data_IF_866891080547
#
_entry.id   IF_866891080547
#
_cell.length_a   1.000
_cell.length_b   1.000
_cell.length_c   1.000
_cell.angle_alpha   90.00
_cell.angle_beta   90.00
_cell.angle_gamma   90.00
#
_symmetry.space_group_name_H-M   'P 1'
#
loop_
_entity.id
_entity.type
_entity.pdbx_description
1 polymer ?
#
# COMPACT_ATOMS: atom_id res chain seq x y z
N UNK A 1 -2.88 -9.24 16.60
CA UNK A 1 -2.11 -9.59 15.18
C UNK A 1 -1.88 -7.90 15.20
N UNK A 2 -0.55 -8.20 13.80
CA UNK A 2 -0.08 -6.86 14.19
C UNK A 2 -0.07 -6.88 11.58
N UNK A 3 -0.70 -6.00 11.49
CA UNK A 3 -0.93 -5.68 9.68
C UNK A 3 0.16 -4.39 9.88
N UNK A 4 0.06 -4.49 8.78
CA UNK A 4 0.75 -3.04 7.81
C UNK A 4 0.78 -3.41 6.46
N UNK A 5 1.20 -1.81 5.23
CA UNK A 5 1.25 -2.12 3.79
C UNK A 5 2.39 -2.87 3.48
N UNK A 6 3.45 -2.27 4.01
CA UNK A 6 4.78 -2.86 3.20
C UNK A 6 5.65 -3.79 4.29
N UNK A 7 6.49 -4.85 3.34
CA UNK A 7 7.30 -5.75 4.23
C UNK A 7 8.40 -5.07 4.79
N UNK A 8 8.77 -4.08 4.60
CA UNK A 8 9.86 -3.50 5.30
C UNK A 8 9.49 -2.51 6.78
N UNK A 9 8.18 -2.25 6.16
CA UNK A 9 7.52 -1.92 7.70
C UNK A 9 7.02 -2.75 8.67
N UNK A 10 6.93 -3.95 8.22
CA UNK A 10 6.23 -5.07 8.96
C UNK A 10 7.63 -5.20 9.62
N UNK A 11 8.59 -5.82 9.19
CA UNK A 11 9.76 -6.24 9.69
C UNK A 11 10.79 -5.16 10.76
N UNK A 12 10.18 -3.92 10.66
CA UNK A 12 10.44 -2.79 11.55
C UNK A 12 9.54 -2.64 12.54
N UNK A 13 8.12 -2.67 12.27
CA UNK A 13 7.44 -3.14 13.51
C UNK A 13 7.64 -4.19 14.14
N UNK A 14 7.86 -5.14 13.97
CA UNK A 14 8.33 -6.59 14.48
C UNK A 14 9.81 -6.55 15.76
N UNK A 15 10.87 -5.84 14.45
CA UNK A 15 11.99 -5.23 15.66
C UNK A 15 12.01 -4.98 16.64
N UNK A 16 11.15 -3.55 16.08
CA UNK A 16 10.44 -2.71 17.70
C UNK A 16 9.75 -3.18 18.89
N UNK A 17 8.94 -4.22 18.32
CA UNK A 17 8.23 -5.13 19.47
C UNK A 17 8.62 -6.13 19.84
N UNK A 18 10.41 -6.60 19.58
CA UNK A 18 10.81 -7.54 19.99
C UNK A 18 11.69 -6.68 20.89
N UNK A 19 12.30 -5.73 20.36
CA UNK A 19 13.05 -4.75 21.50
C UNK A 19 12.14 -4.06 22.35
N UNK A 20 11.25 -3.47 22.59
CA UNK A 20 10.38 -3.25 23.75
C UNK A 20 9.85 -4.61 24.52
N UNK A 21 9.84 -5.60 23.98
CA UNK A 21 9.02 -6.96 24.84
C UNK A 21 10.56 -7.20 25.32
N UNK A 22 11.48 -7.26 25.29
CA UNK A 22 13.10 -7.59 26.34
C UNK A 22 13.30 -6.24 26.70
N UNK A 23 12.81 -5.47 27.05
CA UNK A 23 13.22 -4.27 27.73
C UNK A 23 12.12 -4.65 29.17
N UNK A 24 10.66 -4.70 28.31
CA UNK A 24 9.65 -4.46 29.83
C UNK A 24 9.73 -6.23 30.43
N UNK A 25 10.01 -7.26 30.01
CA UNK A 25 9.94 -9.19 30.17
C UNK A 25 10.84 -9.47 30.51
N UNK A 26 12.26 -8.85 29.96
CA UNK A 26 13.69 -9.18 30.25
C UNK A 26 13.96 -10.95 29.64
N UNK A 27 14.58 -12.13 30.60
CA UNK A 27 14.30 -13.08 30.25
C UNK A 27 13.33 -14.04 29.74
N UNK A 28 11.91 -13.32 30.24
CA UNK A 28 10.80 -14.23 29.66
C UNK A 28 10.36 -14.02 28.01
N UNK A 29 11.34 -13.46 27.26
CA UNK A 29 10.94 -13.05 25.49
C UNK A 29 10.51 -14.11 25.22
N UNK A 30 11.08 -15.42 25.68
CA UNK A 30 10.81 -16.92 24.70
C UNK A 30 9.37 -16.93 24.58
N UNK A 31 8.21 -16.44 25.66
CA UNK A 31 7.03 -16.64 25.31
C UNK A 31 6.04 -16.09 24.14
N UNK A 32 6.45 -14.75 24.13
CA UNK A 32 6.19 -14.06 22.91
C UNK A 32 6.39 -14.34 21.71
N UNK A 33 7.43 -15.12 21.52
CA UNK A 33 7.67 -15.23 20.04
C UNK A 33 6.44 -15.87 19.26
N UNK A 34 5.82 -16.85 19.78
CA UNK A 34 3.91 -17.40 19.20
C UNK A 34 3.62 -16.13 18.70
N UNK A 35 3.26 -14.86 19.84
CA UNK A 35 2.07 -13.84 19.41
C UNK A 35 2.85 -12.73 18.15
N UNK A 36 3.84 -12.75 17.79
CA UNK A 36 4.52 -11.88 17.28
C UNK A 36 4.39 -12.88 15.78
N UNK A 37 4.14 -14.37 15.26
CA UNK A 37 4.07 -14.78 14.78
C UNK A 37 2.95 -14.54 13.63
N UNK A 38 2.61 -13.72 14.08
CA UNK A 38 0.70 -12.82 13.23
C UNK A 38 1.11 -11.30 13.11
N UNK A 39 2.35 -11.33 12.66
CA UNK A 39 3.04 -9.68 11.92
C UNK A 39 3.31 -9.76 10.71
N UNK A 40 3.20 -8.78 10.05
CA UNK A 40 3.67 -8.96 8.57
C UNK A 40 2.52 -7.82 7.64
N UNK A 41 2.43 -8.07 6.67
CA UNK A 41 1.59 -7.42 4.95
C UNK A 41 0.19 -8.69 5.63
N UNK A 42 -0.83 -7.55 5.37
CA UNK A 42 -2.30 -8.23 4.88
C UNK A 42 -1.99 -9.72 3.84
N UNK A 43 -1.13 -9.37 3.20
CA UNK A 43 -0.89 -10.94 2.34
C UNK A 43 -0.47 -12.04 2.60
N UNK A 44 0.97 -11.40 3.68
CA UNK A 44 1.63 -12.67 4.17
C UNK A 44 0.55 -13.15 4.78
N UNK A 45 -0.22 -12.55 6.23
CA UNK A 45 -1.50 -13.27 6.92
C UNK A 45 -1.93 -13.58 6.34
N UNK A 46 -2.82 -13.06 5.37
CA UNK A 46 -4.08 -13.78 4.30
C UNK A 46 -3.14 -15.32 4.37
N UNK A 47 -2.46 -15.24 3.02
CA UNK A 47 -1.46 -16.50 2.63
C UNK A 47 -1.55 -17.72 4.21
N UNK A 48 -0.97 -16.86 5.61
CA UNK A 48 -0.94 -18.18 6.33
C UNK A 48 -2.07 -18.75 6.93
N UNK A 49 -3.03 -17.56 6.87
CA UNK A 49 -4.53 -17.99 7.16
C UNK A 49 -4.94 -19.15 6.18
N UNK A 50 -4.84 -18.78 5.23
CA UNK A 50 -5.68 -19.37 4.33
C UNK A 50 -5.07 -21.03 4.26
N UNK A 51 -3.67 -21.11 4.46
CA UNK A 51 -3.04 -22.40 4.72
C UNK A 51 -3.37 -23.66 5.80
N UNK A 52 -4.32 -22.48 6.73
CA UNK A 52 -4.62 -23.22 8.02
C UNK A 52 -5.97 -23.04 8.20
N UNK A 53 -6.90 -22.98 7.17
CA UNK A 53 -7.86 -23.03 6.93
C UNK A 53 -8.32 -23.72 5.81
N UNK A 54 -7.49 -24.33 4.58
CA UNK A 54 -7.67 -24.96 3.39
C UNK A 54 -9.14 -25.68 3.10
N UNK A 55 -9.13 -26.96 4.29
CA UNK A 55 -10.26 -27.52 4.00
C UNK A 55 -11.75 -26.63 4.22
N UNK A 56 -11.97 -26.10 4.79
CA UNK A 56 -12.85 -24.93 5.32
C UNK A 56 -13.67 -23.86 3.78
N UNK A 57 -12.70 -24.11 2.71
CA UNK A 57 -12.53 -22.91 1.92
C UNK A 57 -12.21 -23.62 0.52
N UNK A 58 -12.37 -24.79 0.75
CA UNK A 58 -12.07 -25.92 -0.59
C UNK A 58 -10.65 -25.53 -1.77
N UNK A 59 -9.57 -24.76 -0.92
CA UNK A 59 -8.23 -24.94 -1.46
C UNK A 59 -7.37 -26.33 -1.35
N UNK A 60 -5.77 -26.19 -1.61
CA UNK A 60 -5.44 -27.19 -1.79
C UNK A 60 -4.35 -26.59 -0.10
N UNK A 61 -3.86 -27.28 0.20
CA UNK A 61 -2.89 -27.21 1.64
C UNK A 61 -1.47 -26.51 0.68
N UNK A 62 -1.26 -27.60 -0.58
CA UNK A 62 0.18 -26.78 -1.34
C UNK A 62 0.07 -25.91 -2.25
N UNK A 63 -1.33 -24.78 -2.36
CA UNK A 63 -1.23 -23.81 -3.18
C UNK A 63 -0.04 -23.36 -3.10
N UNK A 64 0.06 -22.86 -5.05
CA UNK A 64 1.32 -22.08 -4.82
C UNK A 64 0.97 -20.51 -5.26
N UNK A 65 1.87 -19.67 -5.12
CA UNK A 65 1.50 -18.15 -4.95
C UNK A 65 2.48 -17.48 -6.40
N UNK A 66 1.25 -17.13 -7.34
CA UNK A 66 2.31 -16.50 -8.27
C UNK A 66 2.42 -15.27 -8.05
N UNK A 67 3.71 -14.54 -8.52
CA UNK A 67 3.97 -13.13 -8.58
C UNK A 67 2.73 -12.24 -9.66
N UNK A 68 3.55 -10.76 -9.78
CA UNK A 68 2.72 -10.26 -10.58
C UNK A 68 2.98 -10.72 -12.08
N UNK A 69 4.62 -11.25 -12.40
CA UNK A 69 5.16 -11.36 -13.49
C UNK A 69 4.61 -12.87 -13.86
N UNK A 70 4.19 -13.62 -13.04
CA UNK A 70 3.59 -15.42 -13.81
C UNK A 70 1.98 -14.98 -13.92
N UNK A 71 1.61 -13.80 -13.04
CA UNK A 71 -0.03 -13.83 -13.07
C UNK A 71 -0.33 -13.14 -14.35
N UNK A 72 0.66 -11.89 -15.10
CA UNK A 72 -0.03 -11.25 -15.99
C UNK A 72 0.78 -12.50 -17.33
N UNK A 73 1.56 -13.67 -16.98
CA UNK A 73 1.54 -14.46 -18.05
C UNK A 73 0.85 -15.34 -18.15
N UNK A 74 0.17 -15.72 -16.72
CA UNK A 74 -0.96 -17.09 -17.36
C UNK A 74 -2.47 -15.66 -17.63
N UNK A 75 -2.53 -14.61 -17.59
CA UNK A 75 -3.46 -13.52 -18.16
C UNK A 75 -3.13 -13.69 -19.59
N UNK A 76 -1.95 -13.70 -20.12
CA UNK A 76 -1.84 -13.34 -21.28
C UNK A 76 -2.12 -14.43 -22.20
N UNK A 77 -1.69 -16.26 -21.44
CA UNK A 77 -2.43 -17.30 -21.97
C UNK A 77 -3.58 -17.30 -22.22
N UNK A 78 -4.43 -17.22 -21.39
CA UNK A 78 -5.94 -17.17 -20.91
C UNK A 78 -6.02 -16.06 -22.46
N UNK A 79 -5.90 -14.76 -22.47
CA UNK A 79 -6.02 -14.02 -23.45
C UNK A 79 -5.38 -14.26 -25.01
N UNK A 80 -4.53 -15.08 -25.10
CA UNK A 80 -4.59 -15.74 -26.37
C UNK A 80 -5.47 -17.23 -27.02
N UNK A 81 -5.89 -18.25 -25.41
CA UNK A 81 -6.74 -19.14 -25.55
C UNK A 81 -8.32 -18.47 -26.46
N UNK A 82 -8.36 -17.35 -25.81
CA UNK A 82 -9.86 -16.76 -25.97
C UNK A 82 -9.38 -15.91 -27.43
N UNK A 83 -8.72 -15.76 -28.17
CA UNK A 83 -8.27 -15.18 -29.39
C UNK A 83 -7.99 -13.85 -29.45
N UNK A 84 -7.98 -13.13 -27.90
CA UNK A 84 -8.11 -11.76 -28.27
C UNK A 84 -6.41 -11.02 -28.28
N UNK A 85 -5.69 -12.04 -28.85
CA UNK A 85 -4.77 -11.38 -29.27
C UNK A 85 -4.20 -11.27 -30.67
N UNK A 86 -5.51 -11.61 -31.35
CA UNK A 86 -5.07 -11.30 -33.23
C UNK A 86 -7.22 -10.35 -33.66
N UNK A 87 -6.80 -9.83 -32.43
CA UNK A 87 -8.35 -8.70 -33.01
C UNK A 87 -8.04 -7.38 -33.57
N UNK A 88 -8.75 -7.46 -34.85
CA UNK A 88 -8.57 -5.74 -35.91
C UNK A 88 -8.49 -4.95 -34.81
N UNK A 89 -8.54 -4.82 -33.75
CA UNK A 89 -8.28 -3.02 -32.95
C UNK A 89 -7.51 -4.00 -31.76
N UNK A 90 -6.28 -3.30 -31.46
CA UNK A 90 -5.83 -3.79 -30.55
C UNK A 90 -6.76 -4.24 -29.00
N UNK A 91 -6.55 -4.88 -28.55
CA UNK A 91 -7.13 -5.56 -27.08
C UNK A 91 -6.18 -4.92 -26.17
N UNK A 92 -6.26 -4.85 -25.34
CA UNK A 92 -5.18 -4.52 -23.80
C UNK A 92 -4.16 -5.28 -23.91
N UNK A 93 -3.33 -5.11 -23.47
CA UNK A 93 -2.00 -6.04 -23.15
C UNK A 93 -1.96 -6.39 -21.70
N UNK A 94 -1.31 -7.28 -21.47
CA UNK A 94 -1.38 -8.83 -20.88
C UNK A 94 -1.28 -7.32 -19.44
N UNK A 95 -0.12 -6.68 -18.96
CA UNK A 95 -0.21 -6.19 -17.75
C UNK A 95 -1.33 -5.09 -17.57
N UNK A 96 -2.23 -4.56 -18.47
CA UNK A 96 -3.12 -3.62 -18.76
C UNK A 96 -4.48 -4.19 -18.14
N UNK A 97 -4.42 -5.35 -18.37
CA UNK A 97 -5.32 -6.64 -18.16
C UNK A 97 -5.50 -7.18 -16.51
N UNK A 98 -4.24 -7.24 -15.94
CA UNK A 98 -3.82 -7.26 -14.63
C UNK A 98 -4.52 -6.33 -14.25
N UNK A 99 -4.19 -5.33 -14.30
CA UNK A 99 -4.00 -4.26 -13.77
C UNK A 99 -5.81 -3.73 -13.38
N UNK A 100 -6.57 -4.02 -14.46
CA UNK A 100 -7.81 -3.80 -14.62
C UNK A 100 -8.57 -5.22 -13.15
N UNK A 101 -8.13 -6.71 -13.70
CA UNK A 101 -8.68 -7.29 -12.86
C UNK A 101 -8.11 -7.08 -11.18
N UNK A 102 -7.22 -6.63 -10.99
CA UNK A 102 -6.38 -6.43 -9.78
C UNK A 102 -7.39 -5.25 -9.07
N UNK A 103 -7.60 -4.08 -10.03
CA UNK A 103 -8.58 -3.10 -9.52
C UNK A 103 -9.73 -2.97 -9.40
N UNK A 104 -10.34 -4.29 -10.09
CA UNK A 104 -11.91 -4.40 -9.81
C UNK A 104 -11.72 -5.52 -8.46
N UNK A 105 -11.14 -6.30 -8.58
CA UNK A 105 -10.84 -6.81 -6.70
C UNK A 105 -10.77 -6.01 -5.70
N UNK A 106 -9.70 -5.19 -5.71
CA UNK A 106 -9.44 -4.24 -5.06
C UNK A 106 -10.16 -3.29 -3.97
N UNK A 107 -10.73 -2.58 -5.36
CA UNK A 107 -11.67 -1.45 -5.04
C UNK A 107 -12.96 -1.92 -4.82
N UNK A 108 -13.61 -3.55 -5.00
CA UNK A 108 -14.86 -3.74 -4.81
C UNK A 108 -15.89 -3.44 -5.75
N UNK A 109 -15.43 -3.14 -7.03
CA UNK A 109 -16.25 -1.92 -7.71
C UNK A 109 -16.45 -2.71 -8.80
N UNK A 110 -17.71 -2.54 -9.73
CA UNK A 110 -18.17 -3.29 -10.94
C UNK A 110 -17.11 -2.59 -11.60
N UNK A 111 -16.49 -3.69 -12.89
CA UNK A 111 -15.92 -3.23 -14.09
C UNK A 111 -16.00 -2.45 -14.84
N UNK A 112 -17.45 -1.59 -15.49
CA UNK A 112 -17.84 -0.53 -15.79
C UNK A 112 -17.34 0.27 -15.22
N UNK A 113 -17.33 0.51 -13.74
CA UNK A 113 -16.93 2.10 -13.18
C UNK A 113 -15.44 1.83 -13.16
N UNK A 114 -14.81 0.86 -13.10
CA UNK A 114 -13.57 0.43 -12.95
C UNK A 114 -13.31 1.31 -14.53
N UNK A 115 -13.46 0.60 -15.59
CA UNK A 115 -13.23 0.88 -16.74
C UNK A 115 -13.40 2.88 -17.30
N UNK A 116 -14.65 3.12 -16.66
CA UNK A 116 -14.53 4.45 -16.68
C UNK A 116 -14.04 5.66 -16.19
N UNK A 117 -13.52 4.97 -15.05
CA UNK A 117 -12.92 6.21 -13.97
C UNK A 117 -11.30 6.02 -14.56
N UNK A 118 -10.68 4.52 -14.91
CA UNK A 118 -9.17 4.51 -14.65
C UNK A 118 -8.77 4.10 -16.34
N UNK A 119 -9.54 3.54 -16.76
CA UNK A 119 -9.12 2.98 -17.88
C UNK A 119 -9.95 3.09 -19.34
N UNK A 120 -10.23 4.44 -19.61
CA UNK A 120 -11.07 5.00 -20.57
C UNK A 120 -10.79 4.53 -21.70
N UNK A 121 -9.95 4.15 -22.43
CA UNK A 121 -9.31 3.50 -23.25
C UNK A 121 -9.71 2.23 -23.44
N UNK A 122 -9.73 1.71 -22.69
CA UNK A 122 -10.84 0.25 -22.27
C UNK A 122 -11.82 -0.13 -22.16
N UNK A 123 -12.96 1.01 -22.54
CA UNK A 123 -14.50 0.71 -22.50
C UNK A 123 -14.92 -0.23 -23.32
N UNK A 124 -14.14 -0.04 -24.49
CA UNK A 124 -14.76 -0.63 -25.71
C UNK A 124 -14.44 -2.32 -25.74
N UNK A 125 -13.63 -2.81 -24.42
CA UNK A 125 -13.65 -3.87 -24.43
C UNK A 125 -14.15 -4.29 -22.74
N UNK A 126 -15.41 -4.03 -22.77
CA UNK A 126 -16.06 -4.83 -21.09
C UNK A 126 -16.25 -6.04 -21.62
N UNK A 127 -17.42 -6.66 -21.99
CA UNK A 127 -17.04 -7.95 -22.58
C UNK A 127 -16.65 -8.76 -23.00
N UNK A 128 -15.96 -8.96 -23.80
CA UNK A 128 -14.30 -9.20 -23.84
C UNK A 128 -12.87 -9.49 -22.47
N UNK A 129 -12.95 -8.10 -21.91
CA UNK A 129 -12.66 -8.37 -20.35
C UNK A 129 -13.33 -8.94 -19.41
N UNK A 130 -14.56 -9.36 -19.62
CA UNK A 130 -15.56 -9.96 -18.23
C UNK A 130 -15.06 -11.72 -18.69
N UNK A 131 -14.88 -11.80 -19.92
CA UNK A 131 -14.98 -13.14 -20.54
C UNK A 131 -13.70 -13.65 -20.04
N UNK A 132 -12.76 -12.71 -20.14
CA UNK A 132 -11.06 -12.96 -19.71
C UNK A 132 -11.00 -13.42 -18.44
N UNK A 133 -11.58 -12.36 -17.50
CA UNK A 133 -11.44 -12.61 -16.47
C UNK A 133 -12.07 -13.66 -15.41
N UNK A 134 -13.13 -14.48 -15.94
CA UNK A 134 -13.97 -15.48 -15.63
C UNK A 134 -12.99 -16.36 -16.05
N UNK A 135 -12.45 -16.81 -16.90
CA UNK A 135 -11.68 -17.75 -17.72
C UNK A 135 -10.46 -17.63 -16.63
N UNK A 136 -10.02 -16.41 -16.89
CA UNK A 136 -8.85 -16.82 -15.41
C UNK A 136 -8.76 -17.06 -14.30
N UNK A 137 -9.70 -16.52 -13.59
CA UNK A 137 -10.31 -17.38 -12.63
C UNK A 137 -10.64 -18.44 -12.47
N UNK A 138 -11.11 -19.10 -13.66
CA UNK A 138 -11.05 -20.83 -13.44
C UNK A 138 -9.70 -21.32 -13.93
N UNK A 139 -8.71 -20.70 -14.60
CA UNK A 139 -7.33 -21.35 -14.67
C UNK A 139 -6.74 -21.28 -13.88
N UNK A 140 -7.17 -20.90 -12.82
CA UNK A 140 -6.08 -20.61 -11.35
C UNK A 140 -6.87 -21.48 -10.19
N UNK A 141 -7.90 -22.06 -10.27
CA UNK A 141 -8.69 -22.85 -9.45
C UNK A 141 -8.04 -24.05 -9.44
N UNK A 142 -7.11 -24.45 -10.29
CA UNK A 142 -5.90 -25.39 -10.00
C UNK A 142 -5.02 -25.79 -9.20
N UNK A 143 -4.90 -24.74 -8.13
CA UNK A 143 -3.54 -24.97 -7.08
C UNK A 143 -2.77 -23.75 -7.18
N UNK A 144 -3.10 -22.43 -8.12
CA UNK A 144 -2.42 -21.36 -8.04
C UNK A 144 -3.50 -20.19 -7.45
N UNK A 145 -2.87 -19.41 -7.10
CA UNK A 145 -3.33 -17.77 -6.22
C UNK A 145 -2.86 -17.06 -6.85
N UNK A 146 -3.03 -15.79 -6.98
CA UNK A 146 -2.34 -14.48 -7.36
C UNK A 146 -2.48 -13.77 -5.60
N UNK A 147 -1.75 -12.54 -5.41
CA UNK A 147 -1.88 -11.97 -4.36
C UNK A 147 -3.34 -11.18 -4.16
N UNK A 148 -4.13 -10.90 -5.12
CA UNK A 148 -5.65 -10.71 -5.28
C UNK A 148 -6.12 -11.44 -4.50
N UNK A 149 -5.93 -12.84 -5.29
CA UNK A 149 -6.94 -14.14 -4.55
C UNK A 149 -6.77 -14.14 -2.75
N UNK A 150 -5.25 -13.93 -2.23
CA UNK A 150 -5.14 -14.21 -1.03
C UNK A 150 -5.95 -13.62 -0.03
N UNK A 151 -6.38 -12.37 -0.69
CA UNK A 151 -7.25 -11.22 0.16
C UNK A 151 -8.95 -11.86 0.03
N UNK A 152 -8.84 -12.00 -1.38
CA UNK A 152 -10.01 -12.15 -1.86
C UNK A 152 -10.77 -13.18 -1.22
N UNK A 153 -10.19 -14.72 -1.28
CA UNK A 153 -10.71 -15.62 -0.47
C UNK A 153 -10.58 -15.80 1.34
N UNK A 154 -10.14 -15.08 1.94
CA UNK A 154 -9.85 -14.22 2.92
C UNK A 154 -10.91 -13.80 2.97
N UNK A 155 -11.16 -12.39 2.36
CA UNK A 155 -12.48 -12.02 2.72
C UNK A 155 -13.91 -13.16 2.22
N UNK A 156 -13.56 -13.64 1.73
CA UNK A 156 -14.65 -14.78 1.63
C UNK A 156 -14.88 -15.72 2.80
N UNK A 157 -13.87 -15.99 3.10
CA UNK A 157 -13.40 -17.08 4.43
C UNK A 157 -14.20 -15.82 5.75
N UNK A 158 -13.91 -15.00 5.26
CA UNK A 158 -14.87 -13.86 6.83
C UNK A 158 -16.56 -13.93 6.90
N UNK A 159 -16.80 -13.92 5.18
CA UNK A 159 -18.34 -14.15 5.19
C UNK A 159 -19.24 -15.59 6.08
N UNK A 160 -18.34 -16.80 6.08
CA UNK A 160 -19.12 -17.94 6.52
C UNK A 160 -18.66 -17.41 8.19
N UNK A 161 -20.11 -17.97 8.82
CA UNK A 161 -20.02 -17.28 9.92
C UNK A 161 -19.17 -18.43 10.85
N UNK A 162 -19.35 -19.51 10.51
CA UNK A 162 -18.11 -20.46 11.61
C UNK A 162 -16.89 -20.08 11.50
N UNK A 163 -16.65 -19.73 10.90
CA UNK A 163 -14.63 -19.87 10.60
C UNK A 163 -14.89 -18.11 10.67
N UNK A 164 -15.29 -17.32 10.46
CA UNK A 164 -15.23 -15.98 10.98
C UNK A 164 -15.32 -15.94 12.60
N UNK A 165 -15.72 -16.91 12.99
CA UNK A 165 -16.13 -16.83 14.83
C UNK A 165 -14.72 -17.14 14.97
N UNK A 166 -14.46 -18.37 14.41
CA UNK A 166 -12.83 -19.03 14.52
C UNK A 166 -11.68 -18.15 14.47
N UNK A 167 -11.64 -17.71 13.48
CA UNK A 167 -10.56 -16.50 13.14
C UNK A 167 -10.29 -15.54 13.98
N UNK A 168 -11.98 -14.80 14.24
CA UNK A 168 -12.06 -13.78 15.01
C UNK A 168 -11.40 -13.85 17.07
N UNK A 169 -12.12 -14.99 17.04
CA UNK A 169 -11.70 -15.61 18.45
C UNK A 169 -9.94 -15.57 19.04
N UNK A 170 -9.49 -15.79 17.64
CA UNK A 170 -7.64 -16.35 18.10
C UNK A 170 -6.98 -14.52 18.30
N UNK A 171 -7.79 -13.14 18.36
CA UNK A 171 -7.23 -12.41 18.36
C UNK A 171 -7.82 -11.39 19.02
N UNK A 172 -7.63 -11.55 20.51
CA UNK A 172 -8.02 -10.45 21.37
C UNK A 172 -7.87 -9.23 20.69
N UNK A 173 -6.57 -8.75 20.02
CA UNK A 173 -6.11 -7.16 19.55
C UNK A 173 -5.89 -7.64 18.52
N UNK A 174 -6.27 -7.04 17.15
CA UNK A 174 -5.91 -6.14 15.38
C UNK A 174 -5.72 -5.02 15.64
N UNK A 175 -3.86 -4.67 15.02
CA UNK A 175 -3.37 -3.66 15.17
C UNK A 175 -2.74 -3.58 13.52
N UNK A 176 -3.49 -2.38 13.16
CA UNK A 176 -2.82 -2.08 12.00
C UNK A 176 -2.24 -0.74 11.77
N UNK A 177 -1.36 -0.68 11.42
CA UNK A 177 -0.45 0.87 11.09
C UNK A 177 -0.65 1.23 9.21
N UNK A 178 -0.39 2.30 8.93
CA UNK A 178 -0.60 2.77 7.47
C UNK A 178 -1.91 2.60 6.80
N UNK A 179 -3.07 2.71 7.58
CA UNK A 179 -4.37 2.17 7.32
C UNK A 179 -4.88 3.31 6.59
N UNK A 180 -4.32 4.31 6.03
CA UNK A 180 -4.68 5.11 5.17
C UNK A 180 -4.20 4.38 3.56
N UNK A 181 -3.59 3.33 3.35
CA UNK A 181 -3.19 2.56 2.29
C UNK A 181 -3.79 1.72 2.44
N UNK A 182 -4.63 1.37 3.16
CA UNK A 182 -5.42 0.31 2.94
C UNK A 182 -6.85 0.50 1.42
N UNK A 183 -6.84 -1.03 0.63
CA UNK A 183 -7.67 -0.79 -0.15
C UNK A 183 -9.20 -1.41 0.77
N UNK A 184 -10.14 -1.04 -0.36
CA UNK A 184 -11.73 -1.54 0.31
C UNK A 184 -12.13 -2.50 0.50
N UNK A 185 -11.16 -3.75 -0.35
CA UNK A 185 -11.27 -5.50 0.62
C UNK A 185 -10.40 -5.57 1.50
N UNK A 186 -9.52 -4.68 2.18
CA UNK A 186 -8.66 -5.36 3.53
C UNK A 186 -9.34 -4.44 4.53
N UNK A 187 -10.11 -3.11 4.21
CA UNK A 187 -11.00 -2.89 5.04
C UNK A 187 -11.94 -3.62 5.17
N UNK A 188 -12.77 -4.16 4.36
CA UNK A 188 -13.68 -5.22 4.86
C UNK A 188 -13.29 -6.12 5.33
N UNK A 189 -12.15 -6.85 5.40
CA UNK A 189 -11.67 -7.85 5.82
C UNK A 189 -11.58 -7.75 7.55
N UNK A 190 -10.81 -6.34 7.68
CA UNK A 190 -10.97 -5.78 9.28
C UNK A 190 -11.99 -5.77 9.84
N UNK A 191 -13.01 -5.25 9.36
CA UNK A 191 -14.15 -5.00 9.98
C UNK A 191 -15.27 -6.30 9.90
N UNK A 192 -14.72 -7.19 9.42
CA UNK A 192 -15.24 -8.55 9.57
C UNK A 192 -14.06 -9.64 10.35
N UNK A 193 -13.55 -9.48 10.92
CA UNK A 193 -12.29 -9.85 11.74
C UNK A 193 -13.21 -9.02 13.12
N UNK A 194 -13.45 -7.84 13.55
CA UNK A 194 -13.70 -7.05 14.63
C UNK A 194 -14.75 -6.27 14.25
N UNK A 195 -15.83 -6.80 13.93
CA UNK A 195 -17.38 -6.16 13.94
C UNK A 195 -17.91 -5.30 14.88
N UNK A 196 -17.24 -5.46 16.01
CA UNK A 196 -17.68 -4.64 17.18
C UNK A 196 -16.73 -3.24 17.49
N UNK A 197 -15.49 -3.67 16.66
CA UNK A 197 -14.66 -2.53 16.95
C UNK A 197 -13.81 -3.23 17.96
N UNK A 198 -13.79 -3.74 18.71
CA UNK A 198 -13.25 -4.33 20.19
C UNK A 198 -11.88 -5.17 20.07
N UNK A 199 -10.72 -4.21 20.67
CA UNK A 199 -9.50 -4.51 20.34
C UNK A 199 -8.98 -4.15 19.07
N UNK A 200 -9.47 -3.70 17.69
CA UNK A 200 -9.67 -2.87 16.52
C UNK A 200 -8.83 -1.87 17.03
N UNK A 201 -7.30 -1.62 16.50
CA UNK A 201 -6.77 -0.22 16.82
C UNK A 201 -6.10 -0.28 15.18
N UNK A 202 -6.46 1.10 14.61
CA UNK A 202 -5.53 1.66 12.91
C UNK A 202 -5.00 3.05 13.37
N UNK A 203 -4.08 3.00 13.21
CA UNK A 203 -3.07 3.74 13.18
C UNK A 203 -2.93 4.22 11.73
N UNK A 204 -2.56 5.79 10.93
CA UNK A 204 -2.42 6.39 10.01
C UNK A 204 -2.35 7.81 9.92
N UNK A 205 -2.06 7.73 8.53
CA UNK A 205 -2.18 9.74 8.53
C UNK A 205 -2.85 9.67 7.15
N UNK A 206 -4.19 10.25 7.06
CA UNK A 206 -4.78 10.74 5.87
C UNK A 206 -3.92 12.10 5.10
N UNK A 207 -3.15 12.79 5.42
CA UNK A 207 -2.66 13.43 4.34
C UNK A 207 -0.96 12.09 4.03
N UNK A 208 -0.96 11.32 4.47
CA UNK A 208 -0.15 10.46 3.70
C UNK A 208 -0.21 9.48 2.32
N UNK A 209 -1.98 9.80 2.36
CA UNK A 209 -2.86 8.49 1.14
C UNK A 209 -2.23 9.35 -0.15
N UNK A 210 -1.10 8.18 -0.48
CA UNK A 210 -0.11 8.37 -1.83
C UNK A 210 -0.68 7.28 -2.78
N UNK A 211 -1.31 6.35 -2.20
CA UNK A 211 -1.37 4.90 -3.16
C UNK A 211 -2.94 4.72 -3.53
N UNK A 212 -3.59 6.02 -4.11
CA UNK A 212 -4.52 5.66 -4.82
C UNK A 212 -4.59 4.92 -6.22
N UNK A 213 -3.56 4.62 -6.57
CA UNK A 213 -2.90 3.67 -7.95
C UNK A 213 -3.26 2.04 -7.45
N UNK A 214 -2.83 1.90 -6.24
CA UNK A 214 -2.78 0.62 -5.54
C UNK A 214 -4.19 0.24 -5.03
N UNK A 215 -5.16 0.85 -5.67
CA UNK A 215 -6.78 0.79 -4.89
C UNK A 215 -6.73 1.20 -3.68
N UNK A 216 -5.97 2.05 -3.31
CA UNK A 216 -5.68 2.76 -1.70
C UNK A 216 -7.04 3.40 -1.95
N UNK A 217 -7.80 3.99 -0.71
CA UNK A 217 -8.88 4.89 -0.72
C UNK A 217 -8.52 5.27 0.71
N UNK A 218 -8.17 7.38 0.32
CA UNK A 218 -8.17 7.91 2.23
C UNK A 218 -9.79 7.58 2.57
N UNK A 219 -11.30 7.12 1.67
CA UNK A 219 -12.48 7.18 2.48
C UNK A 219 -11.78 6.21 3.42
N UNK A 220 -11.15 4.91 3.57
CA UNK A 220 -11.19 3.91 4.49
C UNK A 220 -10.66 4.78 5.89
N UNK A 221 -9.63 5.45 6.22
CA UNK A 221 -9.38 6.27 7.11
C UNK A 221 -10.51 7.27 7.64
N UNK A 222 -10.69 7.82 6.85
CA UNK A 222 -11.74 9.35 7.32
C UNK A 222 -13.16 8.38 7.69
N UNK A 223 -13.79 7.49 7.31
CA UNK A 223 -14.81 6.60 7.25
C UNK A 223 -14.60 5.78 8.96
N UNK A 224 -13.65 5.39 9.13
CA UNK A 224 -13.68 4.30 10.10
C UNK A 224 -14.36 4.39 11.33
N UNK A 225 -14.03 5.88 12.08
CA UNK A 225 -14.58 6.24 13.07
C UNK A 225 -16.16 5.70 12.95
N UNK A 226 -16.65 5.57 12.00
CA UNK A 226 -18.48 5.80 11.74
C UNK A 226 -18.79 4.18 11.50
N UNK A 227 -17.89 3.66 11.28
CA UNK A 227 -18.48 2.25 11.22
C UNK A 227 -18.74 1.16 12.29
N UNK A 228 -18.53 1.72 13.36
CA UNK A 228 -18.71 1.35 14.83
C UNK A 228 -20.31 1.99 15.96
N UNK A 229 -20.17 1.14 16.50
CA UNK A 229 -21.18 1.86 17.42
C UNK A 229 -21.00 1.37 18.85
N UNK A 230 -20.43 2.23 20.18
CA UNK A 230 -20.29 3.69 19.95
C UNK A 230 -18.75 4.01 18.96
N UNK A 231 -19.17 5.18 18.08
CA UNK A 231 -18.22 5.38 17.55
C UNK A 231 -16.71 5.57 17.71
N UNK A 232 -15.55 4.98 17.11
CA UNK A 232 -14.35 4.81 17.42
C UNK A 232 -13.84 5.94 18.15
N UNK A 233 -13.22 5.99 19.29
CA UNK A 233 -12.45 7.01 19.62
C UNK A 233 -11.10 7.23 18.71
N UNK A 234 -10.92 8.51 18.14
CA UNK A 234 -10.01 9.31 17.46
C UNK A 234 -8.75 10.22 18.24
N UNK A 235 -7.98 9.72 18.03
CA UNK A 235 -6.73 10.04 19.16
C UNK A 235 -5.74 10.71 18.23
N UNK A 236 -5.50 12.14 17.84
CA UNK A 236 -4.92 12.64 17.17
C UNK A 236 -3.00 12.88 17.67
N UNK A 237 -2.19 12.57 17.19
CA UNK A 237 -0.77 13.09 17.29
C UNK A 237 -0.23 14.19 16.34
N UNK A 238 -0.15 14.82 17.03
CA UNK A 238 0.39 16.28 16.77
C UNK A 238 1.98 16.83 16.43
N UNK A 239 2.62 16.33 17.45
CA UNK A 239 3.66 16.39 17.75
C UNK A 239 5.03 15.69 17.07
N UNK A 240 5.79 16.51 16.12
CA UNK A 240 6.46 15.75 15.04
C UNK A 240 8.10 15.86 15.59
N UNK A 241 8.91 15.01 15.62
CA UNK A 241 10.04 14.67 15.91
C UNK A 241 11.29 14.79 14.79
N UNK A 242 10.75 14.82 13.82
CA UNK A 242 11.58 14.52 12.50
C UNK A 242 11.84 15.76 11.62
N UNK A 243 10.83 16.51 11.79
CA UNK A 243 11.24 18.39 10.77
C UNK A 243 10.41 19.34 11.57
N UNK A 244 11.28 20.38 11.16
CA UNK A 244 11.43 21.65 11.56
C UNK A 244 10.29 22.42 11.72
N UNK A 245 9.97 23.04 12.68
CA UNK A 245 8.70 24.20 12.79
C UNK A 245 8.36 24.97 11.18
N UNK A 246 9.15 25.40 10.52
CA UNK A 246 9.19 25.97 9.05
C UNK A 246 8.60 25.26 8.43
N UNK A 247 9.26 23.76 8.22
CA UNK A 247 8.94 22.31 7.29
C UNK A 247 7.30 22.35 7.36
N UNK A 248 7.05 22.04 8.80
CA UNK A 248 5.40 21.82 9.37
C UNK A 248 4.53 22.97 8.91
N UNK A 249 5.45 24.50 9.20
CA UNK A 249 4.13 25.31 9.03
C UNK A 249 4.06 25.21 7.25
N UNK A 250 4.55 24.94 6.35
CA UNK A 250 4.78 24.81 4.90
C UNK A 250 3.74 23.54 4.68
N UNK A 251 4.02 22.21 5.17
CA UNK A 251 2.69 21.01 5.16
C UNK A 251 1.34 21.38 5.88
N UNK A 252 1.02 22.06 7.00
CA UNK A 252 -0.03 22.42 7.35
C UNK A 252 -0.75 22.87 6.23
N UNK A 253 -0.11 24.47 5.85
CA UNK A 253 -0.84 25.05 4.59
C UNK A 253 -1.14 24.14 3.60
N UNK A 254 -0.16 23.61 3.22
CA UNK A 254 -0.83 22.44 1.26
C UNK A 254 -2.38 21.65 1.83
N UNK A 255 -1.77 20.85 3.27
CA UNK A 255 -2.59 19.95 3.60
C UNK A 255 -4.11 20.72 4.27
N UNK A 256 -3.99 22.11 4.48
CA UNK A 256 -5.24 22.43 5.02
C UNK A 256 -5.88 22.95 3.63
N UNK A 257 -5.40 22.86 2.31
CA UNK A 257 -6.63 22.87 1.13
C UNK A 257 -7.43 21.74 1.07
N UNK A 258 -6.92 20.44 1.36
CA UNK A 258 -7.59 19.65 1.22
C UNK A 258 -9.35 19.26 1.89
N UNK A 259 -10.12 19.08 1.14
CA UNK A 259 -11.59 19.90 1.56
C UNK A 259 -11.82 18.70 2.85
N UNK A 260 -11.61 17.32 2.66
CA UNK A 260 -11.89 16.10 3.82
C UNK A 260 -10.76 15.77 4.48
N UNK A 261 -10.41 15.73 5.97
CA UNK A 261 -9.28 15.46 6.24
C UNK A 261 -9.69 15.50 8.00
N UNK A 262 -8.98 14.75 9.03
CA UNK A 262 -8.88 14.88 10.40
C UNK A 262 -8.01 16.33 10.51
N UNK A 263 -8.74 16.90 11.26
CA UNK A 263 -8.27 18.22 11.86
C UNK A 263 -7.09 17.82 12.60
N UNK A 264 -6.18 18.12 12.23
CA UNK A 264 -4.81 18.52 13.00
C UNK A 264 -3.62 19.07 12.61
N UNK A 265 -2.91 19.94 13.34
CA UNK A 265 -1.81 20.68 13.35
C UNK A 265 -0.59 20.31 13.94
N UNK A 266 0.34 20.12 12.71
CA UNK A 266 1.69 19.61 12.97
C UNK A 266 2.64 20.67 13.65
N UNK A 267 3.12 20.08 14.58
CA UNK A 267 3.95 21.03 15.38
C UNK A 267 5.55 20.36 15.92
N UNK A 268 6.48 21.16 16.27
CA UNK A 268 8.14 20.71 16.64
C UNK A 268 8.69 21.39 17.60
N UNK A 269 9.19 21.02 18.68
CA UNK A 269 10.22 21.84 19.05
C UNK A 269 11.42 22.06 18.49
N UNK A 270 11.57 21.31 17.77
CA UNK A 270 12.78 21.60 16.56
C UNK A 270 12.23 23.19 15.78
N UNK A 271 13.15 23.86 16.52
CA UNK A 271 13.28 25.61 15.60
C UNK A 271 14.29 25.73 14.88
N UNK A 272 14.03 26.04 13.74
CA UNK A 272 15.48 26.73 12.49
C UNK A 272 14.97 28.20 12.09
N UNK A 273 16.22 28.80 11.56
CA UNK A 273 15.81 29.87 10.83
C UNK A 273 15.73 29.60 9.26
N UNK A 274 15.95 28.19 8.55
CA UNK A 274 15.83 28.30 7.36
C UNK A 274 14.65 28.15 6.90
N UNK A 275 14.01 27.98 5.79
CA UNK A 275 12.87 28.06 5.38
C UNK A 275 12.40 27.19 3.99
N UNK A 276 11.40 26.31 3.55
CA UNK A 276 11.10 25.73 2.57
C UNK A 276 11.63 26.42 1.56
N UNK A 277 12.09 26.56 0.72
CA UNK A 277 11.65 27.30 -1.01
C UNK A 277 11.61 26.75 -1.69
N UNK A 278 10.63 27.78 -2.26
CA UNK A 278 10.15 27.11 -4.31
C UNK A 278 10.79 28.22 -4.86
N UNK A 279 11.52 27.24 -5.58
CA UNK A 279 11.90 27.19 -6.99
C UNK A 279 11.43 27.45 -8.50
N UNK A 280 11.24 28.49 -9.27
CA UNK A 280 10.76 28.21 -10.63
C UNK A 280 11.82 28.37 -11.58
N UNK A 281 11.85 27.23 -12.19
CA UNK A 281 13.13 27.58 -13.75
C UNK A 281 12.38 27.23 -14.98
N UNK A 282 13.23 27.53 -15.94
CA UNK A 282 12.32 27.57 -17.33
C UNK A 282 12.09 26.52 -17.98
N UNK A 283 12.96 25.38 -17.57
CA UNK A 283 12.91 24.30 -18.30
C UNK A 283 13.43 23.07 -17.66
N UNK A 284 13.41 21.49 -17.92
CA UNK A 284 14.18 20.38 -16.91
C UNK A 284 15.14 20.63 -17.44
N UNK A 285 16.11 21.07 -17.97
CA UNK A 285 17.43 21.13 -18.14
C UNK A 285 17.73 21.85 -17.12
N UNK A 286 17.22 23.13 -16.58
CA UNK A 286 17.42 24.34 -15.78
C UNK A 286 17.20 23.61 -14.51
N UNK A 287 16.10 22.80 -14.54
CA UNK A 287 15.85 22.27 -12.84
C UNK A 287 16.90 21.20 -12.43
N UNK A 288 17.55 19.98 -13.41
CA UNK A 288 18.52 19.47 -13.76
C UNK A 288 19.91 20.24 -12.52
N UNK A 289 20.19 21.18 -13.67
CA UNK A 289 20.96 21.82 -13.09
C UNK A 289 20.81 22.34 -12.30
N UNK A 290 19.97 23.38 -11.59
CA UNK A 290 20.16 23.78 -10.50
C UNK A 290 20.08 22.73 -9.26
N UNK A 291 19.13 21.29 -9.44
CA UNK A 291 19.61 20.44 -8.35
C UNK A 291 20.60 19.91 -8.44
N UNK A 292 21.67 19.62 -9.26
CA UNK A 292 22.93 19.42 -9.14
C UNK A 292 23.68 20.36 -8.38
N UNK A 293 23.47 21.45 -8.95
CA UNK A 293 24.80 22.82 -7.89
C UNK A 293 24.38 22.70 -6.93
N UNK A 294 22.80 22.45 -6.26
CA UNK A 294 22.65 22.17 -4.54
C UNK A 294 23.04 20.98 -4.06
N UNK A 295 22.45 20.01 -4.70
CA UNK A 295 23.57 18.58 -4.39
C UNK A 295 25.00 18.75 -4.04
N UNK A 296 25.80 19.26 -4.82
CA UNK A 296 27.23 19.46 -5.05
C UNK A 296 27.67 20.81 -3.73
N UNK A 297 26.88 21.90 -3.99
CA UNK A 297 26.94 22.69 -2.68
C UNK A 297 27.01 22.58 -1.35
N UNK A 298 25.87 21.28 -1.46
CA UNK A 298 25.78 21.34 0.29
C UNK A 298 27.23 20.36 -0.05
N UNK A 299 27.33 19.42 -0.47
CA UNK A 299 28.44 18.59 -0.86
C UNK A 299 29.74 19.03 -0.14
N UNK A 300 30.23 20.00 -0.61
CA UNK A 300 31.31 21.22 -0.51
C UNK A 300 31.33 21.92 0.81
N UNK A 301 29.83 22.06 1.46
CA UNK A 301 29.76 23.06 2.73
C UNK A 301 30.00 21.56 3.67
N UNK A 302 30.11 20.12 3.26
CA UNK A 302 30.03 19.46 4.55
C UNK A 302 29.12 18.42 4.61
N UNK A 303 27.93 18.32 3.73
CA UNK A 303 26.64 17.79 3.82
C UNK A 303 27.20 16.36 3.28
N UNK A 304 27.69 14.89 3.69
CA UNK A 304 27.61 13.77 2.88
C UNK A 304 26.54 13.70 1.79
N UNK A 305 26.91 12.84 0.67
CA UNK A 305 26.00 12.76 -0.31
C UNK A 305 24.65 11.77 0.41
N UNK A 306 24.96 10.48 1.15
CA UNK A 306 23.91 10.10 2.09
C UNK A 306 22.89 10.89 2.67
N UNK A 307 23.08 11.69 3.07
CA UNK A 307 22.14 12.95 3.83
C UNK A 307 21.16 13.59 3.28
N UNK A 308 21.52 13.68 1.56
CA UNK A 308 20.50 14.06 0.88
C UNK A 308 19.80 13.38 -0.12
N UNK A 309 18.54 13.65 -0.04
CA UNK A 309 17.25 13.03 -0.94
C UNK A 309 16.77 13.92 -2.15
N UNK A 310 16.47 13.36 -3.20
CA UNK A 310 15.82 14.15 -4.37
C UNK A 310 14.74 13.11 -4.54
N UNK A 311 13.40 13.87 -4.36
CA UNK A 311 12.18 13.34 -4.58
C UNK A 311 11.25 13.47 -6.02
N UNK A 312 10.86 12.60 -6.70
CA UNK A 312 10.64 12.66 -7.93
C UNK A 312 8.62 12.61 -7.74
N UNK A 313 8.54 13.01 -8.79
CA UNK A 313 7.15 11.82 -9.49
C UNK A 313 6.68 11.23 -9.30
N UNK A 314 7.42 10.69 -10.61
CA UNK A 314 7.96 9.84 -11.35
C UNK A 314 9.42 9.51 -11.66
N UNK A 315 9.58 8.22 -12.35
CA UNK A 315 10.70 7.73 -12.02
C UNK A 315 11.03 8.00 -13.47
N UNK A 316 10.95 8.73 -14.25
CA UNK A 316 11.40 9.24 -15.52
C UNK A 316 12.52 10.43 -15.32
N UNK A 317 11.79 10.90 -14.09
CA UNK A 317 12.67 12.32 -14.25
C UNK A 317 13.91 12.26 -13.47
N UNK A 318 13.92 10.80 -13.01
CA UNK A 318 15.25 10.76 -12.10
C UNK A 318 16.58 10.41 -13.48
N UNK A 319 16.58 10.41 -14.74
CA UNK A 319 16.99 9.74 -15.95
C UNK A 319 18.22 11.58 -16.26
N UNK A 320 17.46 12.27 -16.34
CA UNK A 320 18.40 13.26 -16.88
C UNK A 320 19.05 14.11 -15.47
N UNK A 321 18.70 13.59 -14.41
CA UNK A 321 19.34 14.22 -13.06
C UNK A 321 20.99 13.13 -13.17
N UNK A 322 20.49 11.78 -13.15
CA UNK A 322 21.63 10.88 -12.99
C UNK A 322 23.01 11.29 -14.01
N UNK A 323 22.67 11.30 -15.38
CA UNK A 323 23.32 11.95 -16.58
C UNK A 323 24.17 12.86 -15.57
N UNK A 324 23.84 14.12 -15.65
CA UNK A 324 24.00 15.35 -15.04
C UNK A 324 25.35 14.97 -13.77
N UNK A 325 24.96 14.47 -12.74
CA UNK A 325 25.52 13.93 -11.48
C UNK A 325 26.81 13.15 -11.95
N UNK A 326 26.49 12.47 -12.80
CA UNK A 326 28.07 11.41 -13.31
C UNK A 326 28.75 12.34 -14.27
N UNK A 327 28.17 13.26 -14.91
CA UNK A 327 29.07 14.50 -15.89
C UNK A 327 30.04 15.20 -14.89
N UNK A 328 29.35 15.52 -14.00
CA UNK A 328 29.53 16.59 -13.17
C UNK A 328 31.32 16.03 -12.29
N UNK A 329 30.82 14.53 -11.55
CA UNK A 329 32.05 13.42 -10.77
C UNK A 329 33.23 13.29 -12.00
N UNK A 330 33.14 13.16 -13.22
CA UNK A 330 33.82 12.85 -13.92
C UNK A 330 34.64 13.59 -14.45
N UNK A 331 34.35 15.10 -14.13
CA UNK A 331 35.14 16.33 -14.67
C UNK A 331 35.25 17.11 -14.02
N UNK A 332 35.35 16.64 -12.15
CA UNK A 332 36.19 17.18 -11.06
C UNK A 332 37.12 16.36 -10.47
N UNK A 333 37.35 15.38 -10.84
CA UNK A 333 38.01 14.12 -10.94
C UNK A 333 39.68 14.03 -11.90
#
# INVERSE_FOLDING_TARGET
MLLTFSRRAASEMQRRVERITAQVLGAKTGLMTDALGWSGTFHAIGARLLREYTQGIGLDRAFTIHDREDSADLMNLVRHDLGFSNTEKRFPAKGTCLALYSRTVNAELPLDEVLGSWFPSCTGWEHELRKLFVAYVAKQRQHVLDYDDLLLYWAQMMCEPSLAADVSGRFDHVLVDEYQDTNRLQASILLALKPNGRGLTVVGDDAQSIYSFQAATVRNILDFPGHFRPRAEVITLEQNYGSTQPILAAANAVINLAEERFTKNLWSDRASAERPQLVAVRDEADQVRYVVEKVLGNREAGLVLKAQAILFRASHHSGPLEVELTHDETSRS
#
